data_IF_154565354349
#
_entry.id   IF_154565354349
#
_cell.length_a   1.000
_cell.length_b   1.000
_cell.length_c   1.000
_cell.angle_alpha   90.00
_cell.angle_beta   90.00
_cell.angle_gamma   90.00
#
_symmetry.space_group_name_H-M   'P 1'
#
loop_
_entity.id
_entity.type
_entity.pdbx_description
1 polymer ?
#
# COMPACT_ATOMS: atom_id res chain seq x y z
N UNK A 1 6.65 -20.29 -23.47
CA UNK A 1 7.17 -19.29 -23.20
C UNK A 1 8.20 -19.20 -23.83
N UNK A 2 7.71 -17.92 -25.27
CA UNK A 2 8.88 -18.21 -26.37
C UNK A 2 9.60 -16.35 -26.51
N UNK A 3 9.17 -15.68 -25.81
CA UNK A 3 9.19 -14.27 -25.84
C UNK A 3 10.41 -13.99 -25.10
N UNK A 4 11.12 -13.93 -24.62
CA UNK A 4 12.32 -14.02 -24.04
C UNK A 4 13.60 -13.99 -25.00
N UNK A 5 13.93 -15.36 -26.07
CA UNK A 5 14.05 -15.59 -27.10
C UNK A 5 14.31 -14.53 -28.30
N UNK A 6 12.93 -13.71 -28.59
CA UNK A 6 12.37 -13.48 -29.55
C UNK A 6 13.19 -11.94 -29.03
N UNK A 7 13.07 -11.32 -27.82
CA UNK A 7 13.65 -10.18 -27.47
C UNK A 7 15.70 -10.28 -27.58
N UNK A 8 16.08 -11.62 -26.99
CA UNK A 8 17.36 -11.43 -27.59
C UNK A 8 17.58 -11.85 -29.07
N UNK A 9 16.68 -12.21 -29.86
CA UNK A 9 16.89 -11.95 -31.58
C UNK A 9 16.47 -10.77 -31.74
N UNK A 10 15.74 -9.97 -31.22
CA UNK A 10 15.59 -8.41 -31.86
C UNK A 10 17.36 -7.72 -31.75
N UNK A 11 18.05 -8.19 -30.65
CA UNK A 11 19.50 -7.20 -30.86
C UNK A 11 20.46 -7.57 -31.67
N UNK A 12 19.91 -8.78 -31.81
CA UNK A 12 21.10 -9.82 -32.89
C UNK A 12 20.30 -9.05 -34.07
N UNK A 13 19.25 -9.11 -34.62
CA UNK A 13 18.77 -8.72 -35.97
C UNK A 13 19.04 -7.27 -36.18
N UNK A 14 18.93 -6.51 -35.47
CA UNK A 14 19.19 -4.70 -35.05
C UNK A 14 20.81 -4.74 -35.57
N UNK A 15 22.19 -5.75 -34.38
CA UNK A 15 22.98 -5.59 -35.62
C UNK A 15 23.43 -5.89 -36.61
N UNK A 16 22.47 -7.27 -36.78
CA UNK A 16 22.53 -7.97 -38.51
C UNK A 16 22.04 -6.94 -39.28
N UNK A 17 21.40 -6.13 -39.44
CA UNK A 17 20.69 -4.72 -40.46
C UNK A 17 21.80 -4.07 -40.30
N UNK A 18 22.67 -3.30 -39.28
CA UNK A 18 23.16 -2.51 -38.93
C UNK A 18 24.51 -2.65 -39.59
N UNK A 19 24.66 -4.23 -39.79
CA UNK A 19 26.21 -4.59 -40.50
C UNK A 19 25.85 -4.70 -42.19
N UNK A 20 24.49 -5.00 -42.74
CA UNK A 20 24.48 -4.95 -43.96
C UNK A 20 24.03 -3.61 -44.71
N UNK A 21 23.97 -2.74 -43.48
CA UNK A 21 23.53 -1.32 -43.64
C UNK A 21 25.03 -0.74 -44.14
N UNK A 22 26.16 -1.13 -43.23
CA UNK A 22 27.19 -0.61 -42.86
C UNK A 22 28.00 -0.99 -44.20
N UNK A 23 27.97 -1.88 -44.33
CA UNK A 23 28.71 -3.34 -45.41
C UNK A 23 28.36 -2.20 -47.21
N UNK A 24 26.74 -2.43 -47.48
CA UNK A 24 26.10 -1.52 -48.65
C UNK A 24 26.88 -0.52 -48.16
N UNK A 25 27.12 0.36 -47.42
CA UNK A 25 27.72 2.08 -47.60
C UNK A 25 29.10 1.56 -47.84
N UNK A 26 29.97 0.73 -47.10
CA UNK A 26 31.32 1.22 -47.37
C UNK A 26 32.21 0.35 -49.22
N UNK A 27 30.62 -0.87 -49.27
CA UNK A 27 31.22 -0.99 -51.37
C UNK A 27 30.41 -0.41 -52.01
N UNK A 28 29.67 0.79 -51.62
CA UNK A 28 30.21 1.92 -52.34
C UNK A 28 30.83 2.97 -52.76
N UNK A 29 31.65 3.35 -51.44
CA UNK A 29 32.83 4.09 -51.08
C UNK A 29 33.84 3.78 -51.53
N UNK A 30 34.08 1.71 -52.03
CA UNK A 30 34.95 1.47 -52.51
C UNK A 30 34.69 1.30 -53.68
N UNK A 31 33.68 1.68 -54.41
CA UNK A 31 33.42 1.24 -56.26
C UNK A 31 33.45 2.98 -56.80
N UNK A 32 33.39 4.10 -55.51
CA UNK A 32 33.34 4.93 -56.26
C UNK A 32 34.92 5.83 -55.96
N UNK A 33 35.65 5.16 -55.13
CA UNK A 33 37.07 5.31 -54.95
C UNK A 33 38.12 4.70 -55.85
N UNK A 34 37.71 3.55 -56.91
CA UNK A 34 37.85 2.79 -57.95
C UNK A 34 38.08 3.50 -59.12
N UNK A 35 36.75 4.32 -59.17
CA UNK A 35 36.26 5.01 -60.31
C UNK A 35 37.09 6.59 -60.23
N UNK A 36 37.90 6.70 -59.23
CA UNK A 36 38.72 7.85 -59.51
C UNK A 36 38.48 8.98 -58.22
N UNK A 37 37.54 8.51 -57.74
CA UNK A 37 37.61 9.93 -56.76
C UNK A 37 37.95 9.89 -55.45
N UNK A 38 38.43 10.99 -54.76
CA UNK A 38 38.79 11.16 -53.61
C UNK A 38 38.18 10.58 -52.30
N UNK A 39 38.35 9.96 -51.62
CA UNK A 39 38.04 8.88 -50.40
C UNK A 39 36.54 9.49 -50.06
N UNK A 40 36.76 11.05 -49.54
CA UNK A 40 36.32 11.70 -48.22
C UNK A 40 35.04 12.49 -49.24
N UNK A 41 35.44 12.50 -50.88
CA UNK A 41 34.20 12.97 -51.81
C UNK A 41 33.49 11.18 -52.27
N UNK A 42 33.93 10.60 -52.33
CA UNK A 42 33.24 9.14 -52.43
C UNK A 42 32.27 9.01 -51.11
N UNK A 43 32.74 9.07 -49.69
CA UNK A 43 31.89 8.87 -48.48
C UNK A 43 30.94 10.09 -48.25
N UNK A 44 30.93 11.25 -49.10
CA UNK A 44 30.02 12.47 -49.33
C UNK A 44 28.88 11.83 -50.33
N UNK A 45 29.20 11.69 -51.41
CA UNK A 45 27.91 10.76 -52.38
C UNK A 45 27.45 9.49 -51.65
N UNK A 46 28.31 8.50 -51.04
CA UNK A 46 27.95 7.39 -50.70
C UNK A 46 26.56 7.56 -50.12
N UNK A 47 27.00 8.54 -48.69
CA UNK A 47 25.83 8.80 -48.02
C UNK A 47 24.81 9.63 -48.46
N UNK A 48 24.77 10.54 -48.87
CA UNK A 48 23.97 10.87 -49.93
C UNK A 48 22.90 10.08 -50.92
N UNK A 49 23.72 9.01 -51.79
CA UNK A 49 22.79 8.21 -52.46
C UNK A 49 22.39 7.26 -51.69
N UNK A 50 23.04 6.29 -50.68
CA UNK A 50 21.96 5.89 -49.85
C UNK A 50 20.62 6.28 -49.63
N UNK A 51 20.54 7.46 -48.77
CA UNK A 51 19.72 7.95 -48.21
C UNK A 51 20.35 7.85 -46.59
N UNK A 52 19.76 8.71 -45.55
CA UNK A 52 19.77 8.50 -44.29
C UNK A 52 19.60 6.63 -43.27
N UNK A 53 20.64 6.48 -43.64
CA UNK A 53 20.51 4.88 -42.74
C UNK A 53 19.31 5.48 -41.87
N UNK A 54 19.76 5.90 -40.93
CA UNK A 54 18.33 6.28 -40.02
C UNK A 54 16.65 6.06 -40.17
N UNK A 55 16.94 6.69 -41.48
CA UNK A 55 15.52 7.06 -41.83
C UNK A 55 14.74 5.43 -42.70
N UNK A 56 15.85 4.47 -43.08
CA UNK A 56 15.99 3.17 -43.79
C UNK A 56 15.87 2.22 -42.20
N UNK A 57 16.50 2.09 -41.19
CA UNK A 57 16.33 1.55 -40.15
C UNK A 57 14.58 2.16 -39.63
N UNK A 58 14.48 3.49 -39.32
CA UNK A 58 13.24 3.60 -39.12
C UNK A 58 11.98 3.22 -39.85
N UNK A 59 11.91 3.25 -41.17
CA UNK A 59 10.71 2.34 -42.02
C UNK A 59 10.88 1.00 -41.97
N UNK A 60 11.92 0.61 -41.89
CA UNK A 60 11.92 -0.84 -41.32
C UNK A 60 11.26 -1.51 -40.13
N UNK A 61 11.84 -0.77 -38.95
CA UNK A 61 11.23 -0.40 -37.43
C UNK A 61 9.57 -0.71 -37.85
N UNK A 62 9.10 0.11 -38.43
CA UNK A 62 7.65 0.40 -37.99
C UNK A 62 6.74 -0.34 -38.92
N UNK A 63 7.14 -1.32 -39.95
CA UNK A 63 6.73 -2.25 -40.65
C UNK A 63 6.56 -3.94 -39.97
N UNK A 64 7.61 -3.73 -38.76
CA UNK A 64 7.40 -4.88 -38.13
C UNK A 64 7.19 -4.70 -36.78
N UNK A 65 7.17 -3.28 -36.51
CA UNK A 65 5.83 -3.17 -35.41
C UNK A 65 4.65 -3.42 -35.43
N UNK A 66 4.14 -3.21 -36.64
CA UNK A 66 3.05 -3.24 -37.55
C UNK A 66 2.53 -4.60 -37.23
N UNK A 67 3.37 -5.36 -38.28
CA UNK A 67 3.52 -6.86 -38.15
C UNK A 67 3.52 -7.84 -37.07
N UNK A 68 4.22 -7.19 -35.99
CA UNK A 68 4.01 -8.03 -34.35
C UNK A 68 2.66 -7.83 -34.20
N UNK A 69 2.39 -6.65 -34.44
CA UNK A 69 0.75 -6.34 -33.56
C UNK A 69 -0.13 -6.99 -34.30
N UNK A 70 -0.51 -7.57 -35.67
CA UNK A 70 -0.85 -8.38 -36.36
C UNK A 70 -0.89 -9.52 -36.39
N UNK A 71 0.35 -10.68 -35.59
CA UNK A 71 0.80 -11.46 -35.47
C UNK A 71 0.03 -11.74 -34.03
N UNK A 72 0.47 -10.92 -33.12
CA UNK A 72 -0.23 -11.07 -32.03
C UNK A 72 -1.87 -11.34 -31.90
N UNK A 73 -2.11 -10.35 -32.42
CA UNK A 73 -3.87 -10.12 -32.91
C UNK A 73 -4.29 -11.95 -33.46
N UNK A 74 -3.56 -12.14 -34.43
CA UNK A 74 -4.20 -13.63 -35.25
C UNK A 74 -3.83 -14.42 -34.31
N UNK A 75 -2.58 -14.60 -33.12
CA UNK A 75 -2.60 -15.33 -32.58
C UNK A 75 -3.88 -15.73 -31.86
N UNK A 76 -4.09 -14.48 -30.73
CA UNK A 76 -4.97 -14.46 -30.05
C UNK A 76 -6.66 -14.51 -30.38
N UNK A 77 -7.03 -14.31 -31.72
CA UNK A 77 -8.04 -14.88 -32.53
C UNK A 77 -7.54 -16.49 -32.52
N UNK A 78 -6.82 -17.24 -32.81
CA UNK A 78 -6.48 -18.18 -32.67
C UNK A 78 -6.63 -18.96 -31.75
N UNK A 79 -5.91 -18.32 -30.56
CA UNK A 79 -6.37 -19.02 -29.42
C UNK A 79 -7.64 -19.08 -28.64
N UNK A 80 -8.53 -18.17 -28.76
CA UNK A 80 -9.72 -17.98 -28.55
C UNK A 80 -10.53 -19.06 -29.16
N UNK A 81 -10.42 -19.47 -30.37
CA UNK A 81 -11.26 -20.32 -31.45
C UNK A 81 -10.52 -21.85 -30.76
N UNK A 82 -9.94 -22.00 -30.50
CA UNK A 82 -8.82 -22.94 -30.39
C UNK A 82 -9.37 -23.38 -28.61
N UNK A 83 -10.00 -22.41 -27.49
CA UNK A 83 -10.69 -22.15 -26.24
C UNK A 83 -12.35 -22.85 -26.84
N UNK A 84 -12.90 -22.80 -27.74
CA UNK A 84 -14.26 -22.58 -27.91
C UNK A 84 -14.20 -23.99 -28.24
N UNK A 85 -13.19 -23.98 -29.24
CA UNK A 85 -13.24 -26.30 -29.29
C UNK A 85 -13.33 -27.18 -28.46
N UNK A 86 -12.30 -27.07 -27.40
CA UNK A 86 -12.45 -27.76 -26.66
C UNK A 86 -12.93 -26.85 -24.57
N UNK A 87 -13.86 -26.92 -25.10
CA UNK A 87 -14.67 -26.13 -23.97
C UNK A 87 -14.86 -26.95 -22.48
N UNK A 88 -14.47 -28.08 -22.18
CA UNK A 88 -14.00 -28.71 -21.16
C UNK A 88 -12.75 -28.12 -20.38
N UNK A 89 -11.96 -28.55 -21.16
CA UNK A 89 -11.05 -28.31 -20.63
C UNK A 89 -10.78 -26.73 -20.14
N UNK A 90 -10.73 -25.71 -21.30
CA UNK A 90 -10.96 -24.33 -21.25
C UNK A 90 -11.67 -23.72 -19.73
N UNK A 91 -12.79 -24.92 -19.86
CA UNK A 91 -13.39 -24.46 -18.41
C UNK A 91 -13.06 -24.57 -17.07
N UNK A 92 -12.36 -25.83 -16.87
CA UNK A 92 -11.70 -26.32 -15.84
C UNK A 92 -10.31 -25.49 -15.95
N UNK A 93 -9.70 -25.41 -16.60
CA UNK A 93 -8.79 -24.43 -16.43
C UNK A 93 -8.63 -22.98 -15.88
N UNK A 94 -9.93 -22.07 -16.84
CA UNK A 94 -10.37 -20.97 -16.31
C UNK A 94 -10.93 -21.27 -14.47
N UNK A 95 -11.31 -21.90 -13.85
CA UNK A 95 -12.35 -22.39 -12.95
C UNK A 95 -10.84 -22.34 -12.03
N UNK A 96 -10.19 -23.19 -12.29
CA UNK A 96 -9.11 -23.15 -11.47
C UNK A 96 -8.40 -22.08 -11.06
N UNK A 97 -8.05 -21.22 -12.07
CA UNK A 97 -7.32 -20.11 -12.41
C UNK A 97 -8.11 -19.38 -11.21
N UNK A 98 -9.69 -18.89 -11.63
CA UNK A 98 -10.15 -18.12 -11.16
C UNK A 98 -10.40 -18.21 -9.57
N UNK A 99 -10.39 -19.48 -9.11
CA UNK A 99 -10.43 -20.09 -7.43
C UNK A 99 -9.18 -19.93 -7.24
N UNK A 100 -8.24 -19.60 -7.42
CA UNK A 100 -6.79 -19.39 -7.25
C UNK A 100 -6.12 -17.96 -7.27
N UNK A 101 -6.65 -17.50 -7.92
CA UNK A 101 -6.90 -15.65 -7.80
C UNK A 101 -7.69 -15.09 -7.05
N UNK A 102 -8.98 -15.89 -6.88
CA UNK A 102 -9.88 -15.46 -5.94
C UNK A 102 -9.24 -15.64 -4.27
N UNK A 103 -9.25 -16.65 -3.98
CA UNK A 103 -9.20 -17.22 -2.83
C UNK A 103 -7.65 -16.12 -2.48
N UNK A 104 -6.79 -16.10 -3.00
CA UNK A 104 -5.55 -15.35 -2.67
C UNK A 104 -6.14 -13.89 -2.64
N UNK A 105 -6.94 -13.11 -3.22
CA UNK A 105 -7.05 -12.11 -3.03
C UNK A 105 -8.20 -11.96 -1.67
N UNK A 106 -9.35 -13.02 -1.95
CA UNK A 106 -9.82 -12.81 -0.63
C UNK A 106 -9.21 -12.67 0.70
N UNK A 107 -8.24 -13.68 1.08
CA UNK A 107 -7.34 -13.50 2.04
C UNK A 107 -6.70 -12.38 1.84
N UNK A 108 -5.80 -11.47 1.22
CA UNK A 108 -5.38 -10.38 1.47
C UNK A 108 -6.06 -9.49 1.56
N UNK A 109 -7.71 -9.40 1.21
CA UNK A 109 -8.52 -8.44 1.43
C UNK A 109 -9.11 -8.07 2.88
N UNK A 110 -9.00 -9.59 3.51
CA UNK A 110 -9.44 -9.69 4.69
C UNK A 110 -8.31 -9.45 5.51
N UNK A 111 -7.31 -9.74 5.61
CA UNK A 111 -5.82 -9.37 5.99
C UNK A 111 -5.60 -8.30 6.34
N UNK A 112 -6.29 -7.24 4.96
CA UNK A 112 -5.92 -5.92 4.77
C UNK A 112 -7.10 -5.13 5.53
N UNK A 113 -8.66 -5.65 5.48
CA UNK A 113 -9.42 -5.29 6.21
C UNK A 113 -9.20 -5.24 7.81
N UNK A 114 -8.64 -6.50 7.69
CA UNK A 114 -8.88 -6.69 9.65
C UNK A 114 -7.39 -5.89 9.91
N UNK A 115 -6.32 -6.45 9.58
CA UNK A 115 -4.72 -5.79 10.00
C UNK A 115 -4.43 -4.61 9.93
N UNK A 116 -4.71 -3.99 8.29
CA UNK A 116 -4.01 -2.97 8.02
C UNK A 116 -5.09 -1.75 7.46
N UNK A 117 -6.30 -2.03 8.11
CA UNK A 117 -7.21 -0.45 7.95
C UNK A 117 -6.75 0.08 8.67
N UNK A 118 -5.87 1.02 8.15
CA UNK A 118 -4.84 1.84 8.57
C UNK A 118 -5.87 2.95 10.09
N UNK A 119 -5.67 2.31 11.63
CA UNK A 119 -6.23 3.11 12.75
C UNK A 119 -6.96 4.07 12.05
N UNK A 120 -7.70 4.75 12.10
CA UNK A 120 -8.32 6.08 11.57
C UNK A 120 -8.22 7.46 12.48
N UNK A 121 -6.84 7.49 12.98
CA UNK A 121 -5.94 8.26 13.36
C UNK A 121 -5.02 9.26 12.61
N UNK A 122 -4.95 10.28 13.03
CA UNK A 122 -4.21 11.84 12.03
C UNK A 122 -2.53 10.37 11.77
N UNK A 123 -2.14 10.57 10.74
CA UNK A 123 -1.43 10.47 10.38
C UNK A 123 -0.63 8.91 11.19
N UNK A 124 -0.89 7.72 10.46
CA UNK A 124 -0.69 6.49 10.76
C UNK A 124 1.04 5.97 10.46
N UNK A 125 1.61 6.90 9.82
CA UNK A 125 2.95 6.47 9.44
C UNK A 125 4.31 7.66 10.89
N UNK A 126 2.96 8.14 11.42
CA UNK A 126 3.90 8.92 12.65
C UNK A 126 3.97 8.22 13.34
N UNK A 127 2.91 7.27 14.25
CA UNK A 127 2.93 6.45 15.73
C UNK A 127 3.83 5.40 15.51
N UNK A 128 4.10 5.42 16.80
CA UNK A 128 5.12 4.71 17.23
C UNK A 128 5.03 3.65 18.37
N UNK A 129 4.61 2.32 18.58
CA UNK A 129 4.34 1.84 20.02
C UNK A 129 5.31 1.33 20.22
N UNK A 130 5.30 1.65 22.19
CA UNK A 130 6.39 1.71 22.71
C UNK A 130 6.59 -0.05 23.07
N UNK A 131 7.24 -1.10 23.05
CA UNK A 131 6.98 -2.24 23.52
C UNK A 131 8.41 -2.47 24.01
N UNK A 132 8.53 -3.67 25.23
CA UNK A 132 9.37 -3.67 25.95
C UNK A 132 10.18 -5.40 25.47
N UNK A 133 11.27 -5.58 25.27
CA UNK A 133 11.74 -6.76 24.60
C UNK A 133 12.42 -7.30 25.84
N UNK A 134 12.44 -8.69 26.22
CA UNK A 134 13.08 -9.72 27.22
C UNK A 134 14.14 -10.13 26.80
N UNK A 135 14.36 -9.62 26.03
CA UNK A 135 16.13 -10.48 25.17
C UNK A 135 15.30 -11.77 24.68
N UNK A 136 14.73 -12.33 24.82
CA UNK A 136 14.67 -13.80 24.16
C UNK A 136 13.66 -13.65 22.36
N UNK A 137 13.52 -12.30 22.28
CA UNK A 137 12.57 -12.15 20.82
C UNK A 137 11.09 -12.24 21.16
N UNK A 138 10.55 -12.48 22.56
CA UNK A 138 9.26 -12.40 22.49
C UNK A 138 8.97 -10.91 22.78
N UNK A 139 7.86 -10.38 22.04
CA UNK A 139 7.41 -9.14 22.15
C UNK A 139 6.18 -8.98 23.43
N UNK A 140 6.56 -8.88 24.17
CA UNK A 140 5.46 -8.71 25.14
C UNK A 140 4.87 -7.54 25.51
N UNK A 141 3.46 -7.32 25.32
CA UNK A 141 3.18 -6.36 25.47
C UNK A 141 3.28 -5.36 26.84
N UNK A 142 4.45 -4.67 27.19
CA UNK A 142 4.80 -4.16 27.85
C UNK A 142 3.81 -3.03 28.68
N UNK A 143 3.62 -3.91 29.85
CA UNK A 143 2.84 -2.89 30.89
C UNK A 143 4.11 -1.61 31.44
N UNK A 144 4.45 -0.58 31.24
CA UNK A 144 4.79 0.65 31.42
C UNK A 144 4.19 0.90 33.04
N UNK A 145 5.06 1.49 33.98
CA UNK A 145 4.68 1.74 35.36
C UNK A 145 3.89 3.70 34.56
N UNK A 146 2.52 4.50 34.69
CA UNK A 146 2.16 5.45 35.01
C UNK A 146 3.43 6.58 35.25
N UNK A 147 4.47 6.05 35.57
CA UNK A 147 5.96 7.08 36.54
C UNK A 147 6.82 7.11 35.15
N UNK A 148 7.00 6.02 34.80
CA UNK A 148 7.68 5.91 32.89
C UNK A 148 6.85 6.51 32.36
N UNK A 149 5.49 6.56 31.92
CA UNK A 149 4.95 7.70 30.75
C UNK A 149 5.88 8.96 31.41
N UNK A 150 4.90 9.49 32.60
CA UNK A 150 5.47 11.02 32.69
C UNK A 150 6.89 11.56 32.43
N UNK A 151 7.52 10.05 32.40
CA UNK A 151 9.22 10.55 32.84
C UNK A 151 9.24 10.96 31.03
N UNK A 152 8.78 9.76 30.18
CA UNK A 152 9.20 10.13 28.99
C UNK A 152 8.60 11.27 28.03
N UNK A 153 7.11 11.36 28.41
CA UNK A 153 6.67 12.80 28.52
C UNK A 153 7.31 13.42 28.36
N UNK A 154 8.10 13.88 29.68
CA UNK A 154 9.12 14.85 30.04
C UNK A 154 10.31 15.03 29.03
N UNK A 155 10.96 14.18 28.83
CA UNK A 155 11.74 13.97 28.13
C UNK A 155 12.20 13.78 26.49
N UNK A 156 11.35 13.26 26.21
CA UNK A 156 10.55 13.18 24.24
C UNK A 156 10.60 14.83 23.85
N UNK A 157 10.83 14.77 22.51
CA UNK A 157 10.66 16.23 21.86
C UNK A 157 9.32 17.09 22.14
N UNK A 158 8.86 18.08 22.43
CA UNK A 158 7.77 18.62 22.69
C UNK A 158 6.70 18.55 21.37
N UNK A 159 7.22 18.00 20.22
CA UNK A 159 6.33 18.10 18.79
C UNK A 159 5.59 16.31 19.26
N UNK A 160 6.45 15.81 19.76
CA UNK A 160 5.85 14.52 19.91
C UNK A 160 4.85 14.07 21.12
N UNK A 161 3.63 13.79 20.52
CA UNK A 161 2.46 13.42 21.01
C UNK A 161 2.70 12.25 22.02
N UNK A 162 2.98 12.13 23.29
CA UNK A 162 3.00 10.54 23.80
C UNK A 162 1.49 10.49 24.32
N UNK A 163 0.93 9.54 24.52
CA UNK A 163 -0.57 8.75 24.91
C UNK A 163 -0.52 7.35 25.09
N UNK A 164 -1.10 7.07 26.19
CA UNK A 164 -1.49 5.80 26.72
C UNK A 164 -3.16 5.40 26.13
N UNK A 165 -2.97 4.19 25.75
CA UNK A 165 -4.46 3.26 25.35
C UNK A 165 -4.01 1.81 25.32
N UNK A 166 -5.21 0.91 24.99
CA UNK A 166 -5.08 -0.20 24.84
C UNK A 166 -4.67 -1.29 25.82
N UNK A 167 -5.21 -1.36 27.09
CA UNK A 167 -5.25 -1.84 28.06
C UNK A 167 -6.38 -2.01 28.20
N UNK A 168 -7.13 -3.18 27.62
CA UNK A 168 -8.66 -3.54 27.55
C UNK A 168 -9.03 -4.61 28.93
N UNK A 169 -9.36 -3.53 30.21
CA UNK A 169 -9.59 -4.93 31.25
C UNK A 169 -11.27 -5.24 31.32
N UNK A 170 -11.40 -6.23 31.01
CA UNK A 170 -13.12 -6.89 31.61
C UNK A 170 -13.12 -6.44 33.09
N UNK A 171 -14.29 -5.67 33.09
CA UNK A 171 -14.49 -4.85 34.94
C UNK A 171 -16.26 -5.45 34.36
N UNK A 172 -16.81 -5.02 35.47
CA UNK A 172 -18.29 -5.32 35.93
C UNK A 172 -18.60 -3.96 35.99
N UNK A 173 -18.94 -3.11 35.60
CA UNK A 173 -19.41 -1.77 35.84
C UNK A 173 -21.36 -2.08 36.58
N UNK A 174 -21.35 -1.20 37.54
CA UNK A 174 -22.70 -1.13 38.36
C UNK A 174 -22.87 0.53 37.50
N UNK A 175 -24.11 0.42 37.14
CA UNK A 175 -24.54 1.77 36.95
C UNK A 175 -26.07 2.15 37.43
N UNK A 176 -26.32 3.18 38.46
CA UNK A 176 -27.76 3.34 39.08
C UNK A 176 -27.32 1.83 40.08
N UNK A 177 -28.95 1.61 39.97
CA UNK A 177 -29.46 0.25 41.08
C UNK A 177 -29.78 -0.87 40.34
N UNK A 178 -28.94 -1.38 39.53
CA UNK A 178 -29.25 -2.65 38.54
C UNK A 178 -28.01 -3.42 39.36
N UNK A 179 -28.18 -4.55 37.89
CA UNK A 179 -26.91 -5.57 38.48
C UNK A 179 -26.14 -5.21 37.36
N UNK A 180 -24.57 -5.61 37.89
CA UNK A 180 -23.32 -5.34 37.10
C UNK A 180 -22.94 -6.15 35.82
N UNK A 181 -22.99 -4.97 34.91
CA UNK A 181 -22.94 -5.29 33.37
C UNK A 181 -21.36 -5.63 33.35
N UNK A 182 -21.04 -6.64 32.07
CA UNK A 182 -19.29 -6.87 32.08
C UNK A 182 -19.45 -5.61 31.18
N UNK A 183 -18.58 -5.01 31.19
CA UNK A 183 -17.64 -4.03 30.22
C UNK A 183 -16.62 -4.24 30.49
N UNK A 184 -16.26 -3.88 28.78
CA UNK A 184 -14.59 -3.60 28.71
C UNK A 184 -14.07 -2.03 28.77
N UNK A 185 -13.66 -1.83 29.73
CA UNK A 185 -12.86 -0.25 30.77
C UNK A 185 -11.30 0.02 29.63
N UNK A 186 -10.90 0.73 29.10
CA UNK A 186 -9.73 1.02 28.72
C UNK A 186 -9.46 2.47 29.87
N UNK A 187 -8.46 1.96 30.26
CA UNK A 187 -7.61 3.49 31.28
C UNK A 187 -6.69 3.92 29.67
N UNK A 188 -6.95 5.37 29.73
CA UNK A 188 -6.24 6.19 28.74
C UNK A 188 -5.91 7.22 29.30
N UNK A 189 -5.00 8.13 28.67
CA UNK A 189 -4.44 9.54 29.53
C UNK A 189 -5.08 10.41 29.01
N UNK A 190 -5.10 11.69 29.36
CA UNK A 190 -5.89 12.44 29.26
C UNK A 190 -6.14 13.30 28.03
N UNK A 191 -5.00 13.10 27.09
CA UNK A 191 -4.82 13.38 25.86
C UNK A 191 -5.00 12.85 24.65
N UNK A 192 -5.52 11.56 25.06
CA UNK A 192 -5.58 10.26 24.02
C UNK A 192 -6.76 10.52 22.93
N UNK A 193 -8.14 11.02 23.64
CA UNK A 193 -8.72 11.80 22.48
C UNK A 193 -8.02 12.54 21.80
N UNK A 194 -7.72 13.59 22.25
CA UNK A 194 -6.84 15.00 21.63
C UNK A 194 -5.79 14.17 20.09
N UNK A 195 -4.65 13.79 20.73
CA UNK A 195 -4.01 12.82 19.48
C UNK A 195 -5.07 11.99 19.08
N UNK A 196 -5.81 11.45 18.90
CA UNK A 196 -6.59 10.44 18.25
C UNK A 196 -7.90 11.62 16.93
N UNK A 197 -8.00 12.71 17.48
CA UNK A 197 -8.60 13.53 16.87
C UNK A 197 -10.18 12.69 16.79
N UNK A 198 -10.42 12.11 18.41
CA UNK A 198 -11.81 11.32 18.24
C UNK A 198 -13.19 12.64 19.09
N UNK A 199 -13.52 13.22 18.68
CA UNK A 199 -14.35 14.47 19.25
C UNK A 199 -15.56 13.69 20.08
N UNK A 200 -15.90 14.65 21.15
CA UNK A 200 -16.87 13.55 22.01
C UNK A 200 -18.07 14.02 20.97
N UNK A 201 -19.06 13.36 21.19
CA UNK A 201 -20.58 13.62 20.60
C UNK A 201 -21.40 14.07 21.50
N UNK A 202 -21.05 14.23 22.46
CA UNK A 202 -21.94 14.64 23.60
C UNK A 202 -21.16 14.78 24.83
N UNK A 203 -21.09 16.60 25.65
CA UNK A 203 -20.61 16.95 26.74
C UNK A 203 -19.01 17.11 26.12
N UNK A 204 -18.21 16.48 27.17
CA UNK A 204 -16.50 16.41 26.98
C UNK A 204 -15.85 15.53 27.03
N UNK A 205 -14.26 15.18 26.43
CA UNK A 205 -13.53 14.00 26.41
C UNK A 205 -12.82 14.44 27.92
N UNK A 206 -12.14 13.47 28.38
CA UNK A 206 -10.83 13.40 29.36
C UNK A 206 -9.86 14.51 29.00
N UNK A 207 -9.54 15.62 30.33
CA UNK A 207 -8.98 16.92 30.25
C UNK A 207 -7.61 16.55 30.94
N UNK A 208 -6.54 17.29 31.16
CA UNK A 208 -5.23 16.79 32.08
C UNK A 208 -5.66 16.53 33.22
N UNK A 209 -7.28 17.73 34.01
CA UNK A 209 -7.10 17.57 35.38
C UNK A 209 -8.17 16.07 35.65
N UNK A 210 -8.07 15.28 34.69
CA UNK A 210 -8.54 14.09 35.02
C UNK A 210 -7.60 12.87 35.08
N UNK A 211 -6.50 13.30 34.84
CA UNK A 211 -5.50 12.47 34.35
C UNK A 211 -4.30 12.37 35.80
N UNK A 212 -4.72 12.72 37.07
CA UNK A 212 -3.74 12.84 37.89
C UNK A 212 -4.39 13.24 39.64
N UNK A 213 -5.43 12.90 40.08
CA UNK A 213 -6.00 13.08 41.40
C UNK A 213 -5.51 11.88 42.32
N UNK A 214 -4.84 11.33 42.79
CA UNK A 214 -5.27 10.39 44.31
C UNK A 214 -6.19 11.29 45.07
N UNK A 215 -7.76 10.24 44.49
CA UNK A 215 -9.08 11.16 45.63
C UNK A 215 -9.87 12.06 44.66
N UNK A 216 -9.61 11.56 43.33
CA UNK A 216 -9.79 12.48 42.10
C UNK A 216 -10.98 11.71 41.83
N UNK A 217 -12.19 12.73 41.58
CA UNK A 217 -13.59 12.45 40.42
C UNK A 217 -12.71 11.22 39.42
N UNK A 218 -13.56 10.29 39.67
CA UNK A 218 -13.65 9.34 38.82
C UNK A 218 -14.54 10.03 37.25
N UNK A 219 -13.97 10.11 36.34
CA UNK A 219 -14.78 10.49 34.46
C UNK A 219 -14.39 9.31 33.87
N UNK A 220 -15.52 9.20 33.22
CA UNK A 220 -15.37 8.39 32.47
C UNK A 220 -16.08 8.74 30.84
N UNK A 221 -15.25 7.88 30.00
CA UNK A 221 -15.71 8.60 28.77
C UNK A 221 -16.77 7.28 27.73
N UNK A 222 -17.89 7.35 27.99
CA UNK A 222 -19.09 5.95 27.03
C UNK A 222 -18.65 6.12 25.51
N UNK A 223 -18.81 5.02 25.40
CA UNK A 223 -19.13 4.64 23.52
C UNK A 223 -20.26 4.56 23.54
N UNK A 224 -20.25 4.74 22.16
CA UNK A 224 -21.75 5.61 21.66
C UNK A 224 -22.54 3.80 21.85
N UNK A 225 -22.13 3.05 21.31
CA UNK A 225 -22.85 1.65 21.49
C UNK A 225 -23.37 1.32 23.12
N UNK A 226 -22.18 1.36 23.67
CA UNK A 226 -22.66 1.72 25.48
C UNK A 226 -24.18 2.35 25.68
N UNK A 227 -23.33 3.95 25.18
CA UNK A 227 -25.34 5.11 25.55
C UNK A 227 -26.49 4.81 24.69
N UNK A 228 -25.74 4.07 23.74
CA UNK A 228 -27.09 3.51 22.78
C UNK A 228 -28.53 2.87 23.92
N UNK A 229 -27.32 1.09 23.65
CA UNK A 229 -27.67 0.35 24.74
C UNK A 229 -28.60 0.37 26.14
N UNK A 230 -27.86 1.27 26.67
CA UNK A 230 -27.68 1.63 27.77
C UNK A 230 -28.57 2.69 28.51
N UNK A 231 -29.01 3.60 27.86
CA UNK A 231 -29.18 4.61 28.13
C UNK A 231 -30.32 5.19 27.04
N UNK A 232 -30.43 4.35 25.65
CA UNK A 232 -31.36 5.03 24.76
C UNK A 232 -31.34 6.50 24.26
N UNK A 233 -30.27 6.81 23.96
CA UNK A 233 -29.36 8.34 24.09
C UNK A 233 -29.84 9.51 24.71
N UNK A 234 -30.35 8.96 25.60
CA UNK A 234 -30.64 10.05 26.88
C UNK A 234 -29.66 11.37 27.02
N UNK A 235 -30.05 12.58 26.71
CA UNK A 235 -29.36 13.39 26.88
C UNK A 235 -29.18 14.26 27.70
N UNK A 236 -30.03 13.94 28.85
CA UNK A 236 -30.61 14.42 30.06
C UNK A 236 -29.07 13.95 31.30
N UNK A 237 -28.55 13.21 30.75
CA UNK A 237 -27.24 12.33 31.28
C UNK A 237 -26.23 13.29 31.53
N UNK A 238 -26.50 14.28 32.59
CA UNK A 238 -25.43 15.38 33.09
C UNK A 238 -24.51 14.19 34.26
N UNK A 239 -22.94 14.30 33.70
CA UNK A 239 -22.16 14.67 33.90
C UNK A 239 -21.76 14.59 35.81
N UNK A 240 -22.25 14.35 36.68
CA UNK A 240 -22.81 14.59 37.97
C UNK A 240 -21.65 14.69 38.58
N UNK A 241 -20.57 15.24 38.85
CA UNK A 241 -20.46 16.04 40.21
C UNK A 241 -20.15 14.75 41.54
N UNK A 242 -19.74 13.87 41.83
CA UNK A 242 -19.66 13.57 43.12
C UNK A 242 -19.47 14.65 44.02
N UNK A 243 -20.73 15.20 44.81
CA UNK A 243 -20.44 16.29 46.09
C UNK A 243 -19.43 15.59 46.91
N UNK A 244 -18.76 16.69 47.37
CA UNK A 244 -17.83 16.42 48.70
C UNK A 244 -18.47 15.97 49.61
N UNK A 245 -18.34 14.83 50.09
CA UNK A 245 -18.90 14.08 51.12
C UNK A 245 -18.15 15.19 52.15
N UNK A 246 -18.82 15.28 53.46
CA UNK A 246 -18.04 16.33 54.82
C UNK A 246 -17.75 15.54 55.79
#
# INVERSE_FOLDING_TARGET
>A
MRWWRRFLRRNRLERELDAELRFHVEHQVADLTRRGLPEAEARRKARLAFGGTEQIKGACRDVRATAWVESVLWDTRYALRSLRFTPVVSTAVVLSLALGIGANTAVYTVIRAALLRALPVPSPNQLARLVSFDGQGDHSDASFSYRFFGELRATLDPRAEVFTGGNHQQSRLMVGSGDPEHCIVEAVSANYFGAMRVPAALGRVLVDTDDNVAGGRAVAVLSHAFWERRFGFDRSITITAPSPRR
#
